data_IF_321303138872
#
_entry.id   IF_321303138872
#
_cell.length_a   1.000
_cell.length_b   1.000
_cell.length_c   1.000
_cell.angle_alpha   90.00
_cell.angle_beta   90.00
_cell.angle_gamma   90.00
#
_symmetry.space_group_name_H-M   'P 1'
#
loop_
_entity.id
_entity.type
_entity.pdbx_description
1 polymer ?
#
# COMPACT_ATOMS: atom_id res chain seq x y z
N UNK A 1 9.34 -4.13 -17.28
CA UNK A 1 8.81 -5.85 -17.61
C UNK A 1 7.09 -5.98 -16.98
N UNK A 2 6.29 -6.87 -17.62
CA UNK A 2 5.39 -7.07 -16.68
C UNK A 2 5.65 -8.03 -15.57
N UNK A 3 5.01 -7.63 -14.16
CA UNK A 3 5.14 -8.96 -13.30
C UNK A 3 4.22 -10.26 -13.73
N UNK A 4 4.82 -11.01 -12.92
CA UNK A 4 5.01 -12.45 -13.05
C UNK A 4 3.03 -12.67 -13.16
N UNK A 5 2.39 -11.75 -12.30
CA UNK A 5 0.83 -11.72 -11.98
C UNK A 5 0.26 -11.14 -12.75
N UNK A 6 0.83 -10.00 -13.77
CA UNK A 6 -0.59 -9.32 -14.70
C UNK A 6 -0.95 -10.50 -16.04
N UNK A 7 -0.08 -11.31 -15.83
CA UNK A 7 -0.40 -12.30 -17.13
C UNK A 7 -1.77 -12.85 -16.30
N UNK A 8 -1.54 -13.06 -14.86
CA UNK A 8 -2.65 -14.40 -14.64
C UNK A 8 -3.78 -13.47 -14.52
N UNK A 9 -4.46 -12.13 -14.56
CA UNK A 9 -5.71 -11.69 -14.72
C UNK A 9 -6.45 -11.98 -13.06
N UNK A 10 -5.53 -11.83 -11.85
CA UNK A 10 -6.14 -11.92 -10.55
C UNK A 10 -7.57 -11.05 -10.22
N UNK A 11 -8.47 -11.76 -10.02
CA UNK A 11 -9.75 -10.81 -9.17
C UNK A 11 -9.95 -11.08 -7.54
N UNK A 12 -10.50 -10.60 -6.71
CA UNK A 12 -11.35 -10.83 -5.64
C UNK A 12 -12.41 -11.46 -5.73
N UNK A 13 -12.69 -12.61 -5.31
CA UNK A 13 -13.64 -13.57 -5.13
C UNK A 13 -15.23 -12.52 -4.50
N UNK A 14 -16.24 -12.59 -5.71
CA UNK A 14 -17.55 -11.77 -5.02
C UNK A 14 -17.00 -9.96 -5.35
N UNK A 15 -16.29 -9.52 -6.29
CA UNK A 15 -16.05 -8.29 -6.36
C UNK A 15 -15.71 -7.93 -7.86
N UNK A 16 -15.46 -6.94 -7.62
CA UNK A 16 -14.76 -6.04 -9.32
C UNK A 16 -13.67 -5.42 -9.11
N UNK A 17 -12.59 -6.31 -7.86
CA UNK A 17 -11.12 -5.93 -7.90
C UNK A 17 -10.66 -6.89 -8.66
N UNK A 18 -9.87 -6.31 -9.30
CA UNK A 18 -8.76 -6.82 -10.50
C UNK A 18 -7.45 -6.68 -10.54
N UNK A 19 -6.20 -7.31 -10.60
CA UNK A 19 -4.83 -6.58 -10.61
C UNK A 19 -4.62 -5.77 -10.62
N UNK A 20 -4.01 -4.87 -10.19
CA UNK A 20 -3.27 -3.48 -10.38
C UNK A 20 -1.71 -3.56 -10.77
N UNK A 21 -1.38 -3.90 -9.49
CA UNK A 21 0.11 -3.70 -9.45
C UNK A 21 0.42 -4.74 -8.50
N UNK A 22 1.90 -4.41 -7.63
CA UNK A 22 2.56 -5.95 -7.17
C UNK A 22 3.55 -4.70 -5.92
N UNK A 23 4.05 -4.75 -5.04
CA UNK A 23 4.93 -4.61 -4.22
C UNK A 23 5.58 -5.32 -3.55
N UNK A 24 6.22 -5.34 -3.09
CA UNK A 24 7.74 -6.40 -2.19
C UNK A 24 6.84 -7.76 -1.37
N UNK A 25 6.32 -7.28 -0.75
CA UNK A 25 4.94 -8.05 0.25
C UNK A 25 4.05 -8.39 -0.05
N UNK A 26 2.94 -7.72 -1.07
CA UNK A 26 1.91 -7.76 -1.42
C UNK A 26 1.33 -7.27 -3.11
N UNK A 27 0.11 -8.05 -3.12
CA UNK A 27 -0.56 -7.51 -4.62
C UNK A 27 -1.26 -6.41 -4.26
N UNK A 28 -1.56 -5.14 -5.28
CA UNK A 28 -2.80 -4.16 -5.23
C UNK A 28 -3.73 -4.69 -6.29
N UNK A 29 -4.76 -4.98 -5.98
CA UNK A 29 -6.26 -5.08 -6.62
C UNK A 29 -6.76 -3.77 -6.60
N UNK A 30 -7.09 -3.35 -8.01
CA UNK A 30 -7.84 -1.73 -7.85
C UNK A 30 -9.69 -2.33 -8.30
N UNK A 31 -10.46 -1.12 -7.90
CA UNK A 31 -12.08 -1.12 -8.16
C UNK A 31 -11.72 0.21 -8.90
N UNK A 32 -12.27 0.17 -10.36
CA UNK A 32 -12.03 1.82 -10.45
C UNK A 32 -14.01 1.87 -10.13
N UNK A 33 -15.05 1.58 -10.41
CA UNK A 33 -16.31 1.53 -10.67
C UNK A 33 -16.49 2.05 -8.99
N UNK A 34 -15.63 1.85 -7.71
CA UNK A 34 -15.81 2.03 -6.61
C UNK A 34 -14.46 3.08 -5.81
N UNK A 35 -13.78 3.44 -7.14
CA UNK A 35 -12.40 4.05 -6.50
C UNK A 35 -11.73 3.91 -5.48
N UNK A 36 -11.54 2.41 -5.51
CA UNK A 36 -10.41 1.71 -4.62
C UNK A 36 -9.60 0.85 -4.63
N UNK A 37 -8.39 0.23 -4.00
CA UNK A 37 -7.34 0.02 -3.98
C UNK A 37 -7.60 -1.18 -2.73
N UNK A 38 -7.07 -2.32 -3.33
CA UNK A 38 -7.30 -3.09 -2.07
C UNK A 38 -5.94 -3.92 -1.89
N UNK A 39 -4.81 -4.20 -0.99
CA UNK A 39 -3.72 -4.66 -0.80
C UNK A 39 -4.22 -6.03 -0.14
N UNK A 40 -3.30 -7.21 -0.54
CA UNK A 40 -3.51 -8.38 -0.37
C UNK A 40 -1.79 -8.77 0.06
N UNK A 41 -1.54 -9.16 1.05
CA UNK A 41 -0.04 -9.88 1.08
C UNK A 41 -0.11 -11.00 0.78
N UNK A 42 1.06 -11.55 0.16
CA UNK A 42 1.72 -12.87 0.12
C UNK A 42 2.29 -13.63 0.95
N UNK A 43 2.35 -15.20 0.69
CA UNK A 43 3.02 -15.46 1.66
C UNK A 43 4.32 -15.28 0.99
N UNK A 44 4.96 -15.31 1.77
CA UNK A 44 6.59 -15.43 1.80
C UNK A 44 7.81 -16.14 2.49
N UNK A 45 9.02 -16.46 2.77
CA UNK A 45 9.45 -17.43 3.20
C UNK A 45 9.76 -17.20 4.75
N UNK A 46 9.46 -16.03 5.05
CA UNK A 46 9.25 -14.96 6.11
C UNK A 46 7.63 -14.46 6.69
N UNK A 47 6.36 -15.23 6.96
CA UNK A 47 5.58 -15.16 7.43
C UNK A 47 5.30 -13.75 8.02
N UNK A 48 6.13 -14.01 9.58
CA UNK A 48 5.97 -13.76 10.33
C UNK A 48 6.94 -11.77 10.27
N UNK A 49 7.48 -12.06 9.40
CA UNK A 49 7.97 -10.47 8.59
C UNK A 49 7.12 -9.80 8.31
N UNK A 50 6.02 -10.30 7.03
CA UNK A 50 4.96 -10.40 6.39
C UNK A 50 4.29 -9.79 7.26
N UNK A 51 3.87 -10.38 8.25
CA UNK A 51 2.56 -9.95 9.93
C UNK A 51 3.49 -8.75 9.84
N UNK A 52 4.65 -8.58 10.41
CA UNK A 52 5.16 -7.10 10.96
C UNK A 52 5.11 -6.09 9.85
N UNK A 53 5.41 -6.19 8.82
CA UNK A 53 4.99 -5.03 7.58
C UNK A 53 3.60 -4.68 8.37
N UNK A 54 2.30 -5.41 7.98
CA UNK A 54 1.06 -5.14 7.99
C UNK A 54 0.77 -4.48 9.26
N UNK A 55 1.26 -4.83 10.28
CA UNK A 55 1.02 -4.17 11.56
C UNK A 55 1.20 -2.52 11.53
N UNK A 56 2.80 -2.66 11.34
CA UNK A 56 3.82 -1.61 11.06
C UNK A 56 3.00 -0.67 9.99
N UNK A 57 2.41 -1.29 8.54
CA UNK A 57 1.55 0.03 7.77
C UNK A 57 0.21 0.22 8.40
N UNK A 58 -0.76 -1.03 8.87
CA UNK A 58 -1.85 -0.81 9.18
C UNK A 58 -1.89 0.55 10.81
N UNK A 59 -0.95 0.32 11.71
CA UNK A 59 -0.82 1.41 12.51
C UNK A 59 -0.13 2.46 11.81
N UNK A 60 0.29 3.09 10.99
CA UNK A 60 1.09 4.01 10.34
C UNK A 60 -0.26 4.95 9.99
N UNK A 61 -1.19 4.14 8.97
CA UNK A 61 -2.31 4.29 8.73
C UNK A 61 -3.57 5.40 9.33
N UNK A 62 -3.48 4.09 10.51
CA UNK A 62 -4.51 4.58 12.14
C UNK A 62 -4.03 6.09 12.63
N UNK A 63 -2.56 6.51 12.37
CA UNK A 63 -2.09 7.37 13.04
C UNK A 63 -2.08 8.83 11.98
N UNK A 64 -1.74 8.52 10.48
CA UNK A 64 -2.03 9.53 9.92
C UNK A 64 -3.57 9.77 9.85
N UNK A 65 -4.30 9.01 9.81
CA UNK A 65 -5.76 9.44 9.69
C UNK A 65 -6.37 10.04 11.07
N UNK A 66 -5.85 10.00 12.21
CA UNK A 66 -6.19 10.91 13.21
C UNK A 66 -5.46 12.24 13.45
N UNK A 67 -4.85 12.50 12.38
CA UNK A 67 -3.95 13.82 12.12
C UNK A 67 -4.94 14.40 11.02
N UNK A 68 -5.40 15.49 11.54
CA UNK A 68 -6.04 16.84 10.46
C UNK A 68 -5.17 17.03 9.89
N UNK A 69 -3.88 17.28 9.58
CA UNK A 69 -2.97 17.74 8.60
C UNK A 69 -2.90 16.16 7.91
N UNK A 70 -2.50 15.14 8.20
CA UNK A 70 -1.66 14.11 7.96
C UNK A 70 -3.43 13.02 6.38
N UNK A 71 -4.20 13.83 7.29
CA UNK A 71 -5.33 13.03 6.93
C UNK A 71 -5.70 13.01 5.56
N UNK A 72 -5.41 14.30 5.24
CA UNK A 72 -5.66 14.85 3.57
C UNK A 72 -4.39 14.87 2.45
N UNK A 73 -3.62 14.02 3.42
CA UNK A 73 -2.23 14.04 2.28
C UNK A 73 -2.06 12.41 2.31
N UNK A 74 -3.37 11.44 2.86
CA UNK A 74 -3.16 10.57 2.72
C UNK A 74 -4.61 9.52 1.86
N UNK A 75 -4.36 8.38 0.92
CA UNK A 75 -5.94 7.74 0.38
C UNK A 75 -6.76 7.76 1.33
N UNK A 76 -7.87 8.52 1.59
CA UNK A 76 -9.09 8.78 2.14
C UNK A 76 -9.91 6.66 2.32
N UNK A 77 -10.60 6.89 3.37
CA UNK A 77 -11.39 5.23 3.71
C UNK A 77 -10.53 4.21 3.59
N UNK A 78 -9.24 4.06 4.50
CA UNK A 78 -8.45 3.40 4.93
C UNK A 78 -9.28 2.20 6.11
N UNK A 79 -9.33 0.90 5.50
CA UNK A 79 -9.80 0.14 6.44
C UNK A 79 -9.42 -1.35 6.08
N UNK A 80 -9.25 -2.30 7.23
CA UNK A 80 -8.78 -3.47 7.28
C UNK A 80 -9.99 -4.38 6.82
N UNK A 81 -9.48 -5.29 5.72
CA UNK A 81 -10.57 -6.18 5.64
C UNK A 81 -10.85 -7.65 5.86
N UNK A 82 -12.10 -8.30 5.44
CA UNK A 82 -12.33 -9.29 5.64
C UNK A 82 -11.70 -10.80 4.87
N UNK A 83 -11.18 -11.38 5.40
CA UNK A 83 -10.36 -12.44 4.60
C UNK A 83 -10.65 -12.91 3.05
N UNK A 84 -9.91 -12.43 2.45
CA UNK A 84 -9.64 -12.40 0.76
C UNK A 84 -9.23 -13.80 0.60
N UNK A 85 -10.21 -13.69 -0.90
CA UNK A 85 -10.46 -15.23 -1.47
C UNK A 85 -9.88 -14.57 -2.91
N UNK A 86 -8.73 -15.23 -3.74
CA UNK A 86 -7.97 -14.66 -4.90
C UNK A 86 -8.60 -16.14 -5.88
N UNK A 87 -8.67 -15.91 -7.22
CA UNK A 87 -8.99 -16.25 -8.31
C UNK A 87 -8.57 -15.75 -9.69
N UNK A 88 -7.36 -16.82 -10.54
CA UNK A 88 -6.75 -16.20 -11.73
C UNK A 88 -7.87 -16.14 -12.57
N UNK A 89 -7.45 -15.85 -14.14
CA UNK A 89 -8.59 -15.32 -15.21
C UNK A 89 -9.18 -16.80 -15.42
N UNK A 90 -9.16 -17.86 -15.29
CA UNK A 90 -9.72 -19.30 -15.73
C UNK A 90 -10.19 -19.48 -14.69
N UNK A 91 -10.59 -18.74 -13.35
CA UNK A 91 -11.08 -19.14 -12.32
C UNK A 91 -11.01 -20.07 -11.71
N UNK A 92 -9.50 -20.08 -11.48
CA UNK A 92 -8.64 -21.10 -10.33
C UNK A 92 -8.86 -20.79 -8.77
N UNK A 93 -9.07 -21.29 -8.06
CA UNK A 93 -8.69 -20.28 -6.61
C UNK A 93 -7.41 -20.75 -6.27
N UNK A 94 -6.38 -19.35 -5.98
CA UNK A 94 -4.77 -19.36 -6.04
C UNK A 94 -5.05 -18.46 -4.24
N UNK A 95 -5.51 -18.73 -3.76
CA UNK A 95 -6.02 -18.03 -2.49
C UNK A 95 -4.77 -18.62 -1.55
N UNK A 96 -3.97 -19.77 -2.05
CA UNK A 96 -2.78 -20.33 -0.54
C UNK A 96 -1.89 -19.74 -1.20
N UNK A 97 -1.61 -19.40 -2.43
CA UNK A 97 -0.15 -17.42 -2.47
C UNK A 97 -0.64 -16.59 -1.63
N UNK A 98 -1.36 -16.28 -0.53
CA UNK A 98 -1.59 -15.39 -0.11
C UNK A 98 -2.01 -14.93 1.74
N UNK A 99 -2.18 -14.44 2.27
CA UNK A 99 -2.21 -14.23 3.66
C UNK A 99 -3.47 -13.76 3.55
N UNK A 100 -4.53 -14.01 3.42
CA UNK A 100 -5.94 -13.74 3.19
C UNK A 100 -6.67 -12.65 4.05
N UNK A 101 -6.00 -13.05 5.49
CA UNK A 101 -6.21 -12.07 6.70
C UNK A 101 -5.58 -10.56 6.62
N UNK A 102 -3.96 -10.71 5.97
CA UNK A 102 -3.81 -9.43 5.82
C UNK A 102 -4.43 -8.93 4.60
N UNK A 103 -4.91 -8.04 4.47
CA UNK A 103 -5.62 -7.43 3.95
C UNK A 103 -6.20 -5.67 4.10
N UNK A 104 -6.26 -4.88 3.36
CA UNK A 104 -6.29 -3.68 3.55
C UNK A 104 -6.89 -2.95 2.45
N UNK A 105 -7.59 -1.84 2.22
CA UNK A 105 -8.20 -1.22 1.19
C UNK A 105 -8.01 0.40 2.12
N UNK A 106 -8.41 1.16 0.16
CA UNK A 106 -8.45 2.75 0.52
C UNK A 106 -8.67 2.96 -0.38
N UNK A 107 -8.70 4.55 -0.48
CA UNK A 107 -8.96 5.26 -1.93
C UNK A 107 -7.93 4.16 -2.67
N UNK A 108 -8.79 4.93 -4.01
CA UNK A 108 -7.45 4.44 -5.59
C UNK A 108 -7.48 5.82 -5.93
N UNK A 109 -6.15 6.60 -6.11
CA UNK A 109 -5.46 7.74 -6.27
C UNK A 109 -5.28 7.55 -7.62
N UNK A 110 -6.34 7.76 -8.84
CA UNK A 110 -5.55 8.24 -10.13
C UNK A 110 -4.44 9.46 -10.63
N UNK A 111 -3.48 8.87 -10.08
CA UNK A 111 -2.19 10.08 -10.34
C UNK A 111 -1.00 8.75 -10.33
N UNK A 112 0.52 9.62 -10.82
CA UNK A 112 1.40 9.01 -10.81
C UNK A 112 2.13 9.43 -9.54
N UNK A 113 2.63 8.41 -9.10
CA UNK A 113 3.57 8.25 -8.01
C UNK A 113 4.86 8.35 -8.39
N UNK A 114 5.41 8.97 -7.62
CA UNK A 114 6.90 9.15 -7.43
C UNK A 114 8.01 9.12 -6.30
N UNK A 115 9.08 8.44 -6.14
CA UNK A 115 9.90 8.24 -4.89
C UNK A 115 9.86 9.69 -4.07
N UNK A 116 9.75 10.71 -3.25
CA UNK A 116 9.72 11.11 -2.32
C UNK A 116 11.27 11.80 -2.45
N UNK A 117 11.97 11.06 -2.14
CA UNK A 117 13.53 11.28 -2.93
C UNK A 117 13.92 11.89 -4.11
N UNK A 118 12.76 12.19 -4.72
CA UNK A 118 12.74 12.73 -6.37
C UNK A 118 12.55 13.98 -6.14
N UNK A 119 11.48 14.24 -5.21
CA UNK A 119 10.81 15.93 -5.21
C UNK A 119 11.61 17.27 -4.95
N UNK A 120 10.79 18.31 -5.19
CA UNK A 120 11.73 19.39 -4.37
C UNK A 120 12.31 18.92 -2.92
N UNK A 121 13.31 19.37 -2.29
CA UNK A 121 14.11 18.74 -0.60
C UNK A 121 12.68 19.44 0.32
N UNK A 122 12.43 21.18 -0.14
CA UNK A 122 12.09 21.75 0.91
C UNK A 122 10.57 21.32 1.25
N UNK A 123 9.49 20.69 0.37
CA UNK A 123 8.60 19.98 -0.13
C UNK A 123 8.82 18.38 0.73
N UNK A 124 9.33 17.82 0.15
CA UNK A 124 9.82 16.09 1.32
C UNK A 124 10.44 16.80 2.66
N UNK A 125 10.81 17.73 3.16
CA UNK A 125 11.16 18.10 4.30
C UNK A 125 10.06 18.43 4.82
N UNK A 126 9.29 18.98 4.70
CA UNK A 126 7.95 19.23 5.39
C UNK A 126 6.84 18.04 5.13
N UNK A 127 6.82 16.95 4.67
CA UNK A 127 5.96 15.65 4.29
C UNK A 127 6.75 15.26 5.68
N UNK A 128 8.19 14.81 5.58
CA UNK A 128 9.45 13.63 7.02
C UNK A 128 8.77 14.43 8.01
N UNK A 129 8.48 15.79 8.39
CA UNK A 129 8.33 16.51 9.38
C UNK A 129 7.07 15.87 10.01
N UNK A 130 5.85 16.17 8.88
CA UNK A 130 4.28 16.03 9.14
C UNK A 130 4.28 14.87 10.00
N UNK A 131 4.84 13.61 9.28
CA UNK A 131 4.83 12.47 9.34
C UNK A 131 5.65 12.00 10.95
N UNK A 132 6.74 12.44 10.89
CA UNK A 132 7.47 12.54 12.55
C UNK A 132 6.68 13.07 13.34
N UNK A 133 5.71 13.75 13.08
CA UNK A 133 5.31 14.60 14.45
C UNK A 133 4.28 13.39 14.69
N UNK A 134 3.60 12.61 14.08
CA UNK A 134 3.08 11.80 14.82
C UNK A 134 3.13 10.53 14.71
N UNK A 135 4.68 10.37 15.22
CA UNK A 135 6.13 9.44 15.65
C UNK A 135 5.73 8.13 13.93
N UNK A 136 5.49 8.24 13.25
CA UNK A 136 5.56 7.37 11.80
C UNK A 136 7.00 7.46 11.34
N UNK A 137 7.46 6.78 11.41
CA UNK A 137 9.24 7.23 10.97
C UNK A 137 9.48 6.66 9.65
N UNK A 138 9.52 5.07 9.30
CA UNK A 138 9.60 4.73 8.09
C UNK A 138 8.86 5.49 6.98
N UNK A 139 9.71 6.48 6.42
CA UNK A 139 8.84 7.55 6.15
C UNK A 139 9.86 7.46 4.19
N UNK A 140 11.66 7.14 4.53
CA UNK A 140 12.07 7.70 3.38
C UNK A 140 11.72 6.95 1.76
N UNK A 141 11.18 5.44 1.85
CA UNK A 141 10.41 4.64 0.65
C UNK A 141 9.10 5.52 0.05
N UNK A 142 8.38 6.16 1.27
CA UNK A 142 6.99 6.82 0.76
C UNK A 142 6.98 7.02 -1.27
N UNK A 143 5.93 6.83 -1.32
CA UNK A 143 5.69 7.30 -2.77
C UNK A 143 4.64 8.53 -2.67
N UNK A 144 4.72 9.49 -3.42
CA UNK A 144 3.89 10.41 -3.53
C UNK A 144 3.62 11.13 -4.47
N UNK A 145 2.25 11.18 -4.68
CA UNK A 145 1.53 12.05 -6.14
C UNK A 145 1.62 13.97 -5.56
N UNK A 146 1.57 14.69 -6.51
CA UNK A 146 2.04 15.87 -6.69
C UNK A 146 0.98 16.31 -7.17
N UNK A 147 0.53 17.59 -6.82
CA UNK A 147 -0.64 18.66 -7.27
C UNK A 147 0.53 19.51 -8.34
N UNK A 148 -0.61 20.27 -9.26
CA UNK A 148 -0.43 20.99 -10.23
C UNK A 148 0.78 22.01 -9.77
N UNK A 149 0.37 22.79 -8.45
CA UNK A 149 1.48 23.39 -7.91
C UNK A 149 2.83 23.26 -7.61
N UNK A 150 3.16 21.53 -7.52
CA UNK A 150 4.30 20.75 -7.24
C UNK A 150 3.95 20.53 -5.71
N UNK A 151 3.42 20.44 -5.15
CA UNK A 151 3.08 20.52 -3.41
C UNK A 151 2.75 18.79 -3.63
N UNK A 152 2.71 18.31 -2.55
CA UNK A 152 2.25 16.59 -2.65
C UNK A 152 0.84 17.00 -1.95
N UNK A 153 0.20 16.13 -2.62
CA UNK A 153 -1.49 15.86 -3.05
C UNK A 153 -1.51 14.46 -1.97
N UNK A 154 -0.81 13.43 -2.12
CA UNK A 154 -1.07 12.32 -1.59
C UNK A 154 0.32 11.32 -1.11
N UNK A 155 0.16 10.58 -0.15
CA UNK A 155 1.60 9.79 -0.01
C UNK A 155 0.83 8.25 0.61
N UNK A 156 1.60 7.35 0.12
CA UNK A 156 1.55 6.07 0.35
C UNK A 156 3.33 5.43 0.50
N UNK A 157 2.84 4.02 0.93
CA UNK A 157 3.93 2.99 0.94
C UNK A 157 4.87 3.64 2.29
N UNK A 158 4.33 3.98 3.80
CA UNK A 158 4.88 4.32 4.71
C UNK A 158 4.78 3.44 6.12
N UNK A 159 5.30 3.55 6.77
CA UNK A 159 5.24 2.52 8.29
C UNK A 159 5.97 3.20 9.29
N UNK A 160 5.15 2.54 10.56
CA UNK A 160 5.51 3.16 11.71
C UNK A 160 7.24 3.08 11.72
N UNK A 161 7.86 1.65 11.45
CA UNK A 161 9.11 1.37 11.59
C UNK A 161 9.84 0.69 10.30
N UNK A 162 11.18 0.81 10.55
CA UNK A 162 11.56 -0.83 8.72
C UNK A 162 12.02 -1.45 9.50
N UNK A 163 11.60 -2.63 8.82
CA UNK A 163 11.48 -4.06 8.60
C UNK A 163 12.59 -4.36 8.03
N UNK A 164 13.79 -4.26 8.13
CA UNK A 164 15.15 -5.08 7.07
C UNK A 164 14.80 -6.42 6.82
N UNK A 165 14.51 -6.52 5.71
CA UNK A 165 14.78 -8.25 5.11
C UNK A 165 16.45 -8.22 5.18
N UNK A 166 16.83 -9.10 6.73
CA UNK A 166 17.96 -9.14 6.34
C UNK A 166 18.47 -10.95 5.79
N UNK A 167 18.39 -10.84 4.52
CA UNK A 167 19.33 -11.90 3.68
C UNK A 167 20.13 -12.32 4.18
N UNK A 168 20.18 -13.93 5.04
CA UNK A 168 20.99 -14.25 5.35
C UNK A 168 21.91 -14.98 4.24
N UNK A 169 23.05 -14.62 4.00
CA UNK A 169 23.36 -15.16 2.18
C UNK A 169 24.55 -16.78 3.13
#
# INVERSE_FOLDING_TARGET
MGFANDARGLILAGTDFVYLDEGAYGIIFVSRSLGRVRKVYRHSADERHACAVFRSEIEAYARASASTELMTLIPEGFQICSPQRVFDRYGADVSNEFLPELAFEMEFVDSRFQKIGTIAQDEAQRVHALFRSVGILHTLDMSVALAEDGCVAKVIDFAMIEHEVWHQG
#
